data_IF_515886448056
#
_entry.id   IF_515886448056
#
_cell.length_a   1.000
_cell.length_b   1.000
_cell.length_c   1.000
_cell.angle_alpha   90.00
_cell.angle_beta   90.00
_cell.angle_gamma   90.00
#
_symmetry.space_group_name_H-M   'P 1'
#
loop_
_entity.id
_entity.type
_entity.pdbx_description
1 polymer ?
#
# COMPACT_ATOMS: atom_id res chain seq x y z
N UNK A 1 2.26 0.33 10.62
CA UNK A 1 0.94 -0.19 9.89
C UNK A 1 0.69 -1.26 10.39
N UNK A 2 1.92 -2.32 11.22
CA UNK A 2 1.02 -3.83 12.10
C UNK A 2 0.57 -3.25 13.25
N UNK A 3 0.74 -2.45 13.97
CA UNK A 3 0.45 -1.96 15.10
C UNK A 3 -0.87 -1.26 14.91
N UNK A 4 -0.86 -1.03 14.06
CA UNK A 4 -2.61 -0.33 13.83
C UNK A 4 -3.47 -1.23 13.72
N UNK A 5 -3.27 -2.11 12.69
CA UNK A 5 -4.17 -2.93 12.31
C UNK A 5 -4.25 -4.03 13.26
N UNK A 6 -3.64 -4.42 14.33
CA UNK A 6 -4.02 -4.63 15.89
C UNK A 6 -4.66 -4.01 16.11
N UNK A 7 -4.31 -3.25 16.77
CA UNK A 7 -5.48 -2.60 17.79
C UNK A 7 -7.05 -2.22 17.06
N UNK A 8 -6.59 -2.18 15.48
CA UNK A 8 -8.65 -2.01 14.98
C UNK A 8 -8.49 -4.07 15.23
N UNK A 9 -8.05 -4.88 14.98
CA UNK A 9 -8.44 -5.81 15.68
C UNK A 9 -9.10 -6.57 17.00
N UNK A 10 -8.13 -6.06 17.79
CA UNK A 10 -8.79 -6.18 18.76
C UNK A 10 -9.91 -4.99 19.64
N UNK A 11 -10.61 -4.16 18.98
CA UNK A 11 -11.63 -3.23 19.23
C UNK A 11 -12.63 -3.40 18.33
N UNK A 12 -12.52 -4.11 17.28
CA UNK A 12 -13.73 -4.85 16.23
C UNK A 12 -14.16 -6.06 15.62
N UNK A 13 -15.30 -6.02 15.88
CA UNK A 13 -15.87 -8.11 15.91
C UNK A 13 -16.77 -8.42 14.67
N UNK A 14 -16.28 -9.61 14.40
CA UNK A 14 -17.16 -9.96 13.10
C UNK A 14 -17.30 -9.46 11.46
N UNK A 15 -18.32 -9.48 11.04
CA UNK A 15 -18.21 -8.64 9.53
C UNK A 15 -17.65 -7.38 9.37
N UNK A 16 -17.64 -6.51 10.19
CA UNK A 16 -17.52 -5.18 10.74
C UNK A 16 -15.39 -4.92 10.36
N UNK A 17 -14.96 -6.34 11.19
CA UNK A 17 -13.49 -6.45 10.92
C UNK A 17 -13.09 -6.51 9.59
N UNK A 18 -13.74 -6.96 9.34
CA UNK A 18 -13.29 -7.34 7.51
C UNK A 18 -13.13 -5.95 6.84
N UNK A 19 -14.37 -4.88 6.69
CA UNK A 19 -14.23 -3.70 6.60
C UNK A 19 -13.30 -2.40 7.17
N UNK A 20 -13.30 -2.44 8.05
CA UNK A 20 -12.63 -2.11 9.03
C UNK A 20 -11.14 -2.13 8.31
N UNK A 21 -10.39 -3.49 8.40
CA UNK A 21 -9.15 -4.03 7.92
C UNK A 21 -9.02 -3.37 6.33
N UNK A 22 -10.39 -3.35 5.31
CA UNK A 22 -9.83 -2.78 4.10
C UNK A 22 -9.73 -1.56 3.95
N UNK A 23 -10.27 -1.05 5.06
CA UNK A 23 -10.42 1.03 5.71
C UNK A 23 -9.10 1.24 5.58
N UNK A 24 -8.79 0.80 6.40
CA UNK A 24 -7.64 0.79 7.29
C UNK A 24 -6.43 0.57 5.30
N UNK A 25 -6.11 -0.58 5.15
CA UNK A 25 -5.63 -0.85 4.08
C UNK A 25 -5.65 0.24 3.03
N UNK A 26 -6.92 0.53 2.56
CA UNK A 26 -7.31 1.60 1.33
C UNK A 26 -6.48 3.02 1.90
N UNK A 27 -6.30 3.26 3.34
CA UNK A 27 -5.57 4.53 3.36
C UNK A 27 -4.07 4.58 2.84
N UNK A 28 -3.57 3.46 3.10
CA UNK A 28 -2.50 3.75 2.13
C UNK A 28 -2.24 4.11 0.65
N UNK A 29 -3.36 3.77 0.32
CA UNK A 29 -3.76 4.11 -1.21
C UNK A 29 -3.81 5.57 -1.01
N UNK A 30 -4.75 5.87 -0.66
CA UNK A 30 -5.60 7.52 -0.60
C UNK A 30 -3.57 8.34 0.15
N UNK A 31 -2.95 8.50 0.76
CA UNK A 31 -1.85 8.99 1.42
C UNK A 31 -0.72 8.86 0.14
N UNK A 32 -0.77 7.26 -0.30
CA UNK A 32 0.33 7.33 -1.60
C UNK A 32 0.07 8.25 -2.87
N UNK A 33 -1.30 8.20 -3.37
CA UNK A 33 -1.95 9.53 -3.69
C UNK A 33 -1.45 10.79 -3.94
N UNK A 34 -1.85 11.49 -2.07
CA UNK A 34 -1.85 12.61 -1.86
C UNK A 34 -0.08 12.80 -1.80
N UNK A 35 0.44 11.80 -1.18
CA UNK A 35 2.13 12.06 -1.34
C UNK A 35 2.65 12.29 -2.46
N UNK A 36 2.27 11.72 -4.17
CA UNK A 36 2.49 11.78 -4.95
C UNK A 36 2.43 13.55 -5.50
N UNK A 37 1.21 13.88 -5.45
CA UNK A 37 0.46 15.19 -5.52
C UNK A 37 1.36 16.45 -4.88
N UNK A 38 1.35 16.20 -3.33
CA UNK A 38 2.03 17.36 -2.89
C UNK A 38 4.05 17.25 -3.26
N UNK A 39 4.04 16.21 -3.39
CA UNK A 39 5.79 16.42 -3.72
C UNK A 39 5.76 16.62 -4.53
N UNK A 40 4.81 16.40 -5.97
CA UNK A 40 5.05 17.10 -7.36
C UNK A 40 5.38 18.41 -7.33
N UNK A 41 3.91 18.93 -6.57
CA UNK A 41 3.18 20.62 -6.35
C UNK A 41 4.61 21.15 -6.03
N UNK A 42 5.42 20.70 -4.56
CA UNK A 42 6.16 21.07 -3.57
C UNK A 42 7.42 21.00 -4.48
N UNK A 43 7.68 20.46 -5.17
CA UNK A 43 8.90 20.53 -6.13
C UNK A 43 8.92 21.34 -7.06
N UNK A 44 8.00 21.61 -7.84
CA UNK A 44 7.97 22.65 -8.79
C UNK A 44 8.15 24.35 -8.13
N UNK A 45 7.57 24.47 -7.04
CA UNK A 45 7.88 25.71 -6.30
C UNK A 45 9.10 26.21 -5.13
N UNK A 46 9.40 24.91 -4.40
CA UNK A 46 10.86 24.54 -3.43
C UNK A 46 11.74 24.04 -3.69
N UNK A 47 11.57 23.33 -5.20
CA UNK A 47 12.62 22.28 -4.99
C UNK A 47 12.18 20.84 -4.47
N UNK A 48 13.04 19.71 -4.55
CA UNK A 48 13.02 18.69 -3.63
C UNK A 48 13.23 19.06 -2.56
N UNK A 49 14.06 19.67 -1.73
CA UNK A 49 14.25 19.97 -0.40
C UNK A 49 12.78 19.97 0.25
N UNK A 50 12.01 21.33 -0.29
CA UNK A 50 10.79 21.42 0.13
C UNK A 50 9.59 20.35 0.31
N UNK A 51 9.88 19.55 -0.61
CA UNK A 51 8.58 18.34 0.07
C UNK A 51 9.67 17.31 1.18
N UNK A 52 10.40 17.28 1.40
CA UNK A 52 11.47 16.55 2.54
C UNK A 52 10.61 17.41 3.40
N UNK A 53 11.10 18.86 4.00
CA UNK A 53 10.33 19.72 4.60
C UNK A 53 8.94 19.18 5.39
N UNK A 54 8.29 19.70 4.40
CA UNK A 54 6.25 19.17 4.23
C UNK A 54 6.59 17.46 4.69
N UNK A 55 7.37 16.24 4.52
CA UNK A 55 7.29 15.19 4.90
C UNK A 55 7.70 14.80 6.28
N UNK A 56 8.78 15.43 6.91
CA UNK A 56 9.23 15.89 7.96
C UNK A 56 7.91 16.57 9.24
N UNK A 57 7.48 17.46 8.55
CA UNK A 57 6.41 18.30 9.14
C UNK A 57 5.21 17.40 9.28
N UNK A 58 4.58 16.70 8.77
CA UNK A 58 3.40 15.68 8.82
C UNK A 58 4.03 14.22 9.13
N UNK A 59 5.21 13.91 9.66
CA UNK A 59 5.62 12.87 10.04
C UNK A 59 5.23 13.63 12.03
N UNK A 60 5.61 14.85 11.91
CA UNK A 60 5.64 15.30 12.95
C UNK A 60 3.79 15.14 13.51
N UNK A 61 3.58 16.09 12.91
CA UNK A 61 1.81 15.97 13.30
C UNK A 61 1.59 14.39 13.06
N UNK A 62 1.55 13.69 12.68
CA UNK A 62 1.17 12.18 12.69
C UNK A 62 1.56 11.44 13.88
N UNK A 63 3.12 11.99 14.89
CA UNK A 63 4.07 11.93 16.20
C UNK A 63 2.91 12.48 17.12
N UNK A 64 2.25 13.18 16.85
CA UNK A 64 1.52 14.35 17.91
C UNK A 64 0.56 13.71 18.15
N UNK A 65 -0.35 13.60 17.02
CA UNK A 65 -2.02 12.92 17.19
C UNK A 65 -1.80 11.56 17.61
N UNK A 66 -1.29 11.01 17.16
CA UNK A 66 -0.55 9.85 17.68
C UNK A 66 -0.14 9.89 19.58
N UNK A 67 0.56 10.86 20.05
CA UNK A 67 0.44 11.10 21.20
C UNK A 67 -0.31 11.07 22.30
N UNK A 68 -1.47 12.04 21.52
CA UNK A 68 -2.39 12.77 22.77
C UNK A 68 -3.90 11.97 22.25
N UNK A 69 -3.91 11.08 20.87
CA UNK A 69 -5.46 10.60 20.69
C UNK A 69 -5.19 9.07 20.73
N UNK A 70 -4.39 8.52 20.62
CA UNK A 70 -4.01 7.16 20.87
C UNK A 70 -4.45 6.57 22.09
N UNK A 71 -5.41 6.10 22.08
CA UNK A 71 -6.10 5.20 23.63
C UNK A 71 -4.89 4.19 24.23
N UNK A 72 -4.60 4.62 25.36
CA UNK A 72 -3.89 4.07 26.34
C UNK A 72 -4.80 2.64 26.22
N UNK A 73 -3.69 1.54 25.91
CA UNK A 73 -4.14 0.52 26.14
C UNK A 73 -3.31 0.43 27.96
N UNK A 74 -4.56 -0.60 28.19
CA UNK A 74 -4.52 -1.37 29.78
C UNK A 74 -3.49 -2.61 29.32
N UNK A 75 -2.00 -2.64 29.36
CA UNK A 75 -1.17 -3.66 29.05
C UNK A 75 -1.79 -4.70 30.57
N UNK A 76 -2.42 -5.49 29.58
CA UNK A 76 -2.45 -7.00 30.25
C UNK A 76 -1.16 -7.44 30.45
N UNK A 77 -0.93 -7.47 31.51
CA UNK A 77 0.97 -8.17 31.73
C UNK A 77 0.60 -9.49 31.47
N UNK A 78 0.91 -10.17 30.54
CA UNK A 78 1.32 -11.43 30.13
C UNK A 78 2.98 -11.32 30.12
N UNK A 79 4.02 -10.79 31.42
CA UNK A 79 4.94 -11.31 31.28
C UNK A 79 5.44 -12.45 31.13
N UNK A 80 5.09 -13.23 29.44
CA UNK A 80 5.91 -14.08 29.37
C UNK A 80 7.31 -13.86 29.07
N UNK A 81 8.19 -14.25 30.00
CA UNK A 81 9.53 -14.34 29.78
C UNK A 81 9.88 -14.13 28.51
N UNK A 82 10.76 -13.22 27.81
CA UNK A 82 11.60 -13.20 26.92
C UNK A 82 12.47 -14.56 26.45
N UNK A 83 11.90 -15.04 25.26
CA UNK A 83 12.13 -16.38 25.05
C UNK A 83 12.62 -16.32 23.41
N UNK A 84 13.60 -17.24 23.10
CA UNK A 84 13.78 -17.66 21.99
C UNK A 84 12.83 -18.12 20.92
N UNK A 85 12.15 -18.62 21.49
CA UNK A 85 10.55 -19.39 21.02
C UNK A 85 9.76 -18.24 20.17
N UNK A 86 10.03 -16.68 20.54
CA UNK A 86 9.60 -15.44 19.62
C UNK A 86 10.38 -15.84 18.29
N UNK A 87 11.19 -16.49 18.05
CA UNK A 87 12.44 -16.55 16.36
C UNK A 87 12.03 -17.83 16.15
N UNK A 88 11.10 -18.69 16.79
CA UNK A 88 10.84 -20.17 16.54
C UNK A 88 9.81 -20.02 14.93
N UNK A 89 10.25 -20.09 13.86
CA UNK A 89 9.17 -20.12 12.47
C UNK A 89 9.07 -21.04 12.13
N UNK A 90 9.51 -22.41 12.60
CA UNK A 90 9.10 -24.02 12.57
C UNK A 90 7.65 -24.30 12.30
N UNK A 91 6.91 -23.33 12.98
CA UNK A 91 5.29 -24.05 13.51
C UNK A 91 4.43 -23.48 11.68
N UNK A 92 5.38 -22.01 11.36
CA UNK A 92 4.76 -21.09 10.31
C UNK A 92 5.12 -21.72 9.28
N UNK A 93 6.67 -22.44 8.91
CA UNK A 93 7.14 -23.03 8.11
C UNK A 93 6.93 -24.48 7.49
N UNK A 94 6.15 -25.20 8.52
CA UNK A 94 5.42 -26.37 8.35
C UNK A 94 4.13 -26.12 8.03
N UNK A 95 3.44 -25.13 8.05
CA UNK A 95 2.20 -24.73 7.56
C UNK A 95 2.38 -24.49 6.14
N UNK A 96 1.37 -25.65 5.08
CA UNK A 96 1.60 -24.86 4.14
C UNK A 96 0.99 -23.42 3.60
N UNK A 97 -0.71 -23.56 3.98
CA UNK A 97 -1.55 -22.55 4.12
C UNK A 97 -0.73 -20.87 4.34
N UNK A 98 0.02 -21.16 5.80
CA UNK A 98 0.42 -19.94 5.94
C UNK A 98 1.88 -19.69 4.97
N UNK A 99 2.25 -20.46 4.67
CA UNK A 99 3.44 -20.13 3.80
C UNK A 99 2.81 -19.85 2.05
N UNK A 100 2.05 -20.45 1.62
CA UNK A 100 1.45 -19.93 0.72
C UNK A 100 1.29 -18.38 0.59
N UNK A 101 0.39 -17.66 1.67
CA UNK A 101 -0.53 -17.04 1.82
C UNK A 101 1.18 -15.82 2.29
N UNK A 102 1.83 -16.39 3.23
CA UNK A 102 2.90 -15.19 3.13
C UNK A 102 3.93 -14.94 2.04
N UNK A 103 4.03 -16.08 1.27
CA UNK A 103 5.22 -15.89 -0.42
C UNK A 103 3.84 -14.90 -1.08
N UNK A 104 3.13 -15.20 -1.43
CA UNK A 104 1.75 -14.27 -1.56
C UNK A 104 2.19 -13.39 -1.82
N UNK A 105 1.78 -12.71 -0.66
CA UNK A 105 2.14 -11.42 -0.33
C UNK A 105 3.47 -10.61 -0.13
N UNK A 106 4.24 -11.37 -0.19
CA UNK A 106 5.61 -10.77 -0.23
C UNK A 106 6.38 -10.67 -1.69
N UNK A 107 5.63 -10.89 -2.78
CA UNK A 107 5.82 -11.03 -4.31
C UNK A 107 4.65 -10.19 -4.96
N UNK A 108 3.61 -10.17 -4.21
CA UNK A 108 2.79 -9.24 -4.64
C UNK A 108 3.61 -7.45 -3.47
N UNK A 109 3.73 -7.36 -2.41
CA UNK A 109 4.37 -6.26 -1.80
C UNK A 109 5.10 -6.00 -2.72
N UNK A 110 6.59 -6.83 -3.29
CA UNK A 110 7.44 -6.37 -4.12
C UNK A 110 7.19 -5.83 -5.60
N UNK A 111 6.18 -6.83 -6.21
CA UNK A 111 5.51 -6.09 -7.40
C UNK A 111 4.94 -4.19 -7.03
N UNK A 112 3.88 -4.43 -5.97
CA UNK A 112 3.34 -2.83 -5.92
C UNK A 112 4.46 -1.87 -5.04
N UNK A 113 5.48 -2.70 -4.44
CA UNK A 113 6.94 -1.63 -4.58
C UNK A 113 7.72 -1.30 -5.56
N UNK A 114 8.07 -1.85 -6.97
CA UNK A 114 8.21 -1.52 -7.93
C UNK A 114 7.94 -0.82 -8.50
N UNK A 115 6.70 -0.70 -8.84
CA UNK A 115 5.55 -0.01 -9.25
C UNK A 115 5.64 1.40 -8.72
N UNK A 116 5.16 1.09 -7.49
CA UNK A 116 5.38 2.74 -7.07
C UNK A 116 6.63 3.29 -6.92
N UNK A 117 7.30 2.97 -6.81
CA UNK A 117 8.61 3.46 -6.96
C UNK A 117 9.40 3.76 -8.35
N UNK A 118 8.97 3.06 -9.42
CA UNK A 118 9.32 3.61 -10.74
C UNK A 118 8.27 4.01 -11.67
N UNK A 119 6.55 3.84 -11.07
CA UNK A 119 5.81 4.66 -12.46
C UNK A 119 5.83 5.72 -12.46
N UNK A 120 6.46 7.08 -11.83
CA UNK A 120 6.67 8.39 -12.31
C UNK A 120 7.85 8.09 -13.14
N UNK A 121 9.53 7.88 -12.73
CA UNK A 121 10.37 7.70 -13.84
C UNK A 121 9.90 7.01 -15.25
N UNK A 122 9.08 6.28 -15.07
CA UNK A 122 8.88 4.79 -16.37
C UNK A 122 7.73 6.38 -17.09
N UNK A 123 6.72 7.02 -16.38
CA UNK A 123 6.41 7.57 -17.32
C UNK A 123 6.90 9.02 -17.72
N UNK A 124 7.78 9.55 -17.24
CA UNK A 124 8.37 10.69 -17.51
C UNK A 124 9.08 10.13 -18.98
N UNK A 125 10.27 8.93 -18.47
CA UNK A 125 10.51 8.51 -19.73
C UNK A 125 9.91 8.35 -21.04
N UNK A 126 8.31 7.72 -20.57
CA UNK A 126 7.78 7.53 -21.93
C UNK A 126 7.32 9.13 -22.60
N UNK A 127 6.89 9.84 -21.92
CA UNK A 127 6.37 11.29 -22.11
C UNK A 127 7.89 11.90 -23.10
N UNK A 128 9.28 11.54 -22.60
CA UNK A 128 10.16 12.49 -23.31
C UNK A 128 10.75 11.62 -24.38
N UNK A 129 10.32 10.10 -24.50
CA UNK A 129 10.72 9.40 -25.49
C UNK A 129 9.79 9.81 -26.51
N UNK A 130 8.58 10.39 -26.61
CA UNK A 130 7.36 10.00 -27.49
C UNK A 130 7.24 12.03 -27.90
N UNK A 131 7.90 12.53 -27.26
CA UNK A 131 7.94 14.31 -27.26
C UNK A 131 6.43 14.71 -27.01
N UNK A 132 6.01 14.34 -25.75
CA UNK A 132 4.80 14.11 -25.26
C UNK A 132 4.73 15.50 -24.43
N UNK A 133 4.09 17.04 -25.04
CA UNK A 133 4.48 17.86 -23.79
C UNK A 133 3.43 17.49 -22.69
N UNK A 134 3.37 17.52 -21.71
CA UNK A 134 3.05 16.97 -20.16
C UNK A 134 2.40 18.35 -19.09
N UNK A 135 1.48 18.99 -19.61
CA UNK A 135 1.37 20.14 -19.11
C UNK A 135 0.04 19.48 -17.72
N UNK A 136 -1.01 19.36 -18.01
CA UNK A 136 -1.99 19.22 -16.74
C UNK A 136 -1.98 17.36 -16.34
N UNK A 137 -1.64 16.24 -17.09
CA UNK A 137 -1.57 15.09 -16.98
C UNK A 137 -0.07 14.33 -17.27
N UNK A 138 0.66 15.35 -16.42
CA UNK A 138 2.08 15.01 -16.25
C UNK A 138 2.42 13.47 -15.79
N UNK A 139 3.43 13.09 -15.43
CA UNK A 139 3.42 11.93 -15.21
C UNK A 139 3.40 11.43 -13.67
N UNK A 140 3.37 12.10 -12.66
CA UNK A 140 2.51 12.49 -11.60
C UNK A 140 1.48 12.22 -10.79
N UNK A 141 0.58 13.18 -12.25
CA UNK A 141 -0.74 13.25 -11.81
C UNK A 141 -1.41 11.46 -12.47
N UNK A 142 -0.73 10.98 -13.52
CA UNK A 142 -1.20 9.72 -13.53
C UNK A 142 -0.49 8.75 -12.35
N UNK A 143 0.63 8.73 -12.47
CA UNK A 143 1.02 8.12 -11.38
C UNK A 143 -0.30 8.19 -9.62
N UNK A 144 -0.77 9.48 -9.30
CA UNK A 144 -2.05 9.64 -8.42
C UNK A 144 -3.08 9.22 -8.89
N UNK A 145 -3.26 9.25 -10.11
CA UNK A 145 -4.91 8.59 -10.59
C UNK A 145 -4.76 6.58 -10.39
N UNK A 146 -3.75 6.34 -10.81
CA UNK A 146 -3.37 5.35 -10.85
C UNK A 146 -3.64 4.59 -8.97
N UNK A 147 -3.03 5.28 -8.15
CA UNK A 147 -3.02 5.37 -6.74
C UNK A 147 -4.11 5.42 -5.96
N UNK A 148 -4.97 5.88 -6.40
CA UNK A 148 -6.35 6.51 -6.41
C UNK A 148 -7.25 5.26 -6.74
N UNK A 149 -7.35 5.15 -8.19
CA UNK A 149 -8.12 3.87 -8.75
C UNK A 149 -7.32 2.45 -7.97
N UNK A 150 -6.39 2.70 -7.59
CA UNK A 150 -6.01 1.26 -6.42
C UNK A 150 -6.57 1.01 -5.69
N UNK A 151 -6.57 2.56 -4.43
CA UNK A 151 -7.42 2.54 -3.37
C UNK A 151 -9.01 1.74 -3.19
N UNK A 152 -9.80 2.52 -4.21
CA UNK A 152 -10.80 2.01 -4.59
C UNK A 152 -10.99 0.51 -5.31
N UNK A 153 -10.18 0.33 -5.70
CA UNK A 153 -10.22 -1.35 -6.14
C UNK A 153 -9.92 -2.29 -5.42
N UNK A 154 -9.35 -1.30 -4.12
CA UNK A 154 -9.22 -2.72 -2.65
C UNK A 154 -10.74 -2.68 -2.18
N UNK A 155 -10.95 -1.34 -2.05
CA UNK A 155 -13.00 -1.58 -1.31
C UNK A 155 -13.57 -2.39 -2.32
N UNK A 156 -13.90 -2.03 -3.44
CA UNK A 156 -14.29 -3.10 -4.28
C UNK A 156 -13.96 -4.29 -4.21
N UNK A 157 -12.70 -4.84 -4.52
CA UNK A 157 -12.53 -6.12 -4.46
C UNK A 157 -12.95 -6.75 -2.57
N UNK A 158 -12.28 -5.98 -1.89
CA UNK A 158 -13.44 -6.81 -0.62
C UNK A 158 -14.61 -7.59 -0.53
N UNK A 159 -15.16 -6.58 -1.28
CA UNK A 159 -16.99 -6.80 -1.30
C UNK A 159 -16.69 -8.04 -2.58
N UNK A 160 -16.32 -7.90 -3.39
CA UNK A 160 -16.33 -8.78 -4.49
C UNK A 160 -15.56 -10.09 -3.65
N UNK A 161 -14.33 -10.49 -3.05
CA UNK A 161 -13.90 -11.21 -2.30
C UNK A 161 -15.60 -12.19 -1.47
N UNK A 162 -16.31 -11.48 -0.79
CA UNK A 162 -16.84 -11.59 0.31
C UNK A 162 -18.05 -12.19 -0.47
N UNK A 163 -18.74 -11.75 -1.54
CA UNK A 163 -19.33 -12.34 -3.07
C UNK A 163 -18.70 -14.12 -4.09
N UNK A 164 -17.81 -13.74 -4.27
CA UNK A 164 -16.72 -14.95 -4.85
C UNK A 164 -16.18 -15.76 -4.46
N UNK A 165 -15.36 -15.24 -3.48
CA UNK A 165 -14.91 -16.07 -2.34
C UNK A 165 -13.32 -15.49 -2.69
N UNK A 166 -12.58 -15.23 -1.48
CA UNK A 166 -11.18 -15.06 -1.38
C UNK A 166 -10.04 -15.39 -2.59
N UNK A 167 -9.96 -16.92 -2.64
CA UNK A 167 -9.25 -17.71 -3.71
C UNK A 167 -9.50 -17.51 -4.67
N UNK A 168 -10.70 -17.55 -5.29
CA UNK A 168 -10.65 -16.84 -7.02
C UNK A 168 -10.53 -15.41 -7.27
N UNK A 169 -11.00 -14.80 -6.52
CA UNK A 169 -10.44 -13.63 -6.66
C UNK A 169 -8.78 -13.18 -6.52
N UNK A 170 -8.62 -13.41 -5.88
CA UNK A 170 -6.64 -13.36 -5.60
C UNK A 170 -6.09 -14.05 -7.04
N UNK A 171 -6.97 -15.13 -7.57
CA UNK A 171 -5.89 -15.73 -8.71
C UNK A 171 -6.60 -15.12 -9.91
N UNK A 172 -7.54 -14.23 -9.92
CA UNK A 172 -8.20 -13.38 -11.35
C UNK A 172 -7.30 -12.08 -11.49
N UNK A 173 -7.66 -11.12 -9.87
CA UNK A 173 -6.23 -10.33 -9.46
C UNK A 173 -4.75 -10.18 -10.08
N UNK A 174 -4.12 -11.66 -9.76
CA UNK A 174 -2.72 -11.52 -10.20
C UNK A 174 -2.51 -12.33 -11.69
N UNK A 175 -3.47 -12.36 -11.79
CA UNK A 175 -3.38 -12.83 -13.66
C UNK A 175 -3.29 -11.59 -14.15
N UNK A 176 -4.54 -11.28 -13.80
CA UNK A 176 -5.04 -9.25 -14.45
C UNK A 176 -3.50 -8.73 -14.32
N UNK A 177 -2.97 -8.68 -13.26
CA UNK A 177 -1.73 -8.01 -13.13
C UNK A 177 -0.40 -8.44 -13.89
N UNK A 178 -0.26 -9.27 -13.69
CA UNK A 178 0.41 -10.32 -15.26
C UNK A 178 -0.34 -9.62 -16.49
N UNK A 179 -0.99 -9.74 -16.90
CA UNK A 179 -1.04 -9.69 -18.42
C UNK A 179 -1.17 -7.78 -18.25
N UNK A 180 -1.36 -7.25 -17.37
CA UNK A 180 -0.95 -5.75 -17.60
C UNK A 180 0.60 -5.43 -17.51
N UNK A 181 1.18 -6.34 -16.51
CA UNK A 181 2.97 -5.86 -16.45
C UNK A 181 3.49 -6.22 -17.50
N UNK A 182 2.97 -7.27 -18.61
CA UNK A 182 3.44 -7.95 -19.73
C UNK A 182 3.24 -6.48 -20.74
N UNK A 183 1.43 -6.26 -20.63
CA UNK A 183 1.30 -5.27 -22.10
C UNK A 183 1.87 -3.87 -22.25
N UNK A 184 2.68 -3.83 -20.75
CA UNK A 184 3.04 -2.46 -20.75
C UNK A 184 4.74 -2.63 -20.81
N UNK A 185 4.89 -3.78 -20.86
CA UNK A 185 6.61 -4.10 -21.41
C UNK A 185 6.96 -4.07 -22.87
N UNK A 186 5.82 -4.79 -23.22
CA UNK A 186 5.73 -5.36 -24.90
C UNK A 186 5.42 -3.28 -25.60
N UNK A 187 4.09 -3.46 -25.33
CA UNK A 187 3.53 -1.51 -25.81
C UNK A 187 5.00 -0.52 -25.93
N UNK A 188 5.57 -0.15 -24.71
CA UNK A 188 6.62 0.40 -24.72
C UNK A 188 8.01 0.08 -25.84
N UNK A 189 7.79 -0.94 -26.71
CA UNK A 189 8.72 -1.46 -27.55
C UNK A 189 8.67 -1.21 -28.63
N UNK A 190 7.33 -1.30 -29.13
CA UNK A 190 6.66 -0.56 -30.29
C UNK A 190 6.77 1.17 -30.35
#
# INVERSE_FOLDING_TARGET
>A
YMTGLKLLADRVDGKMLSRAVTGHAASLGVSSALSFVIAGVLAQFWGWQGAFVVAAICAAAAWLIAAFFAPKQTRKEVREPWSWSLFDFRSVLKNRSAMAYSLGYCIHTWEMGAMRGWAVAFLTYVALRDHVETTFFGPTAMTTAMALFGAWASIGGNELSIRMGRQRLIRLAMAGSMICALAMGFLVQL
#
